data_IF_856429825333
#
_entry.id   IF_856429825333
#
_cell.length_a   1.000
_cell.length_b   1.000
_cell.length_c   1.000
_cell.angle_alpha   90.00
_cell.angle_beta   90.00
_cell.angle_gamma   90.00
#
_symmetry.space_group_name_H-M   'P 1'
#
loop_
_entity.id
_entity.type
_entity.pdbx_description
1 polymer ?
#
# COMPACT_ATOMS: atom_id res chain seq x y z
N UNK A 1 9.91 32.11 16.32
CA UNK A 1 10.48 30.79 16.84
C UNK A 1 9.75 29.57 16.68
N UNK A 2 10.92 28.74 15.80
CA UNK A 2 9.92 27.31 15.13
C UNK A 2 9.90 26.01 16.76
N UNK A 3 8.70 25.83 16.82
CA UNK A 3 8.14 24.32 17.81
C UNK A 3 9.06 23.59 17.67
N UNK A 4 9.18 23.21 19.13
CA UNK A 4 10.52 21.73 19.41
C UNK A 4 9.56 20.43 17.97
N UNK A 5 8.62 20.84 17.83
CA UNK A 5 7.99 19.52 17.54
C UNK A 5 8.49 19.54 15.81
N UNK A 6 8.15 21.25 15.39
CA UNK A 6 8.88 21.35 14.09
C UNK A 6 10.02 20.83 14.09
N UNK A 7 10.69 21.11 14.90
CA UNK A 7 12.71 20.22 14.63
C UNK A 7 12.50 19.42 14.74
N UNK A 8 11.30 18.58 15.50
CA UNK A 8 11.62 17.08 15.76
C UNK A 8 11.10 16.31 14.15
N UNK A 9 10.48 16.85 13.93
CA UNK A 9 9.83 16.52 12.56
C UNK A 9 10.76 16.81 11.17
N UNK A 10 11.64 17.93 11.62
CA UNK A 10 12.36 18.21 10.49
C UNK A 10 13.92 17.40 10.04
N UNK A 11 14.06 16.86 11.34
CA UNK A 11 15.04 16.38 11.58
C UNK A 11 15.00 14.89 11.01
N UNK A 12 13.50 14.33 11.51
CA UNK A 12 13.54 12.49 11.62
C UNK A 12 12.64 12.41 10.24
N UNK A 13 11.83 13.40 9.90
CA UNK A 13 10.72 13.04 8.72
C UNK A 13 10.71 14.07 8.19
N UNK A 14 11.89 15.04 7.38
CA UNK A 14 12.28 15.86 6.46
C UNK A 14 11.22 15.87 5.57
N UNK A 15 10.79 15.07 4.95
CA UNK A 15 10.22 14.79 3.51
C UNK A 15 8.81 14.44 4.02
N UNK A 16 8.22 14.78 5.36
CA UNK A 16 6.53 14.68 5.12
C UNK A 16 6.25 16.35 5.20
N UNK A 17 5.42 16.63 4.24
CA UNK A 17 4.13 17.29 3.79
C UNK A 17 3.26 17.78 4.64
N UNK A 18 2.46 17.20 5.46
CA UNK A 18 1.63 17.40 6.37
C UNK A 18 1.72 16.02 7.44
N UNK A 19 1.49 16.49 9.05
CA UNK A 19 0.78 15.86 9.79
C UNK A 19 -0.36 15.41 10.11
N UNK A 20 -0.86 14.58 10.54
CA UNK A 20 -2.25 13.68 11.25
C UNK A 20 -2.39 12.95 11.84
N UNK A 21 -3.45 12.56 12.46
CA UNK A 21 -3.73 11.38 13.65
C UNK A 21 -4.02 9.94 13.59
N UNK A 22 -5.02 10.21 12.17
CA UNK A 22 -5.46 8.36 12.24
C UNK A 22 -5.07 7.51 11.27
N UNK A 23 -4.57 8.76 10.15
CA UNK A 23 -4.00 7.95 8.78
C UNK A 23 -3.25 6.68 8.59
N UNK A 24 -2.46 6.31 9.43
CA UNK A 24 -1.37 5.76 9.48
C UNK A 24 -1.95 4.01 9.89
N UNK A 25 -3.24 4.63 11.46
CA UNK A 25 -3.88 3.12 11.70
C UNK A 25 -5.21 2.55 10.67
N UNK A 26 -5.90 3.48 9.66
CA UNK A 26 -6.67 3.66 8.67
C UNK A 26 -6.03 2.23 7.84
N UNK A 27 -4.20 3.06 7.20
CA UNK A 27 -3.66 2.25 5.99
C UNK A 27 -2.86 1.28 6.22
N UNK A 28 -2.93 0.87 7.83
CA UNK A 28 -2.48 -0.56 8.01
C UNK A 28 -3.46 -1.49 8.25
N UNK A 29 -4.52 -1.42 8.27
CA UNK A 29 -5.90 -2.16 8.34
C UNK A 29 -6.22 -2.17 6.77
N UNK A 30 -6.24 -1.59 5.98
CA UNK A 30 -6.28 -1.47 4.68
C UNK A 30 -5.27 -2.33 4.34
N UNK A 31 -3.97 -2.08 4.72
CA UNK A 31 -2.98 -2.93 4.00
C UNK A 31 -3.00 -4.79 4.48
N UNK A 32 -3.39 -4.55 5.62
CA UNK A 32 -4.08 -6.40 5.63
C UNK A 32 -5.00 -7.09 4.66
N UNK A 33 -5.71 -5.62 4.30
CA UNK A 33 -6.94 -6.27 3.18
C UNK A 33 -6.34 -5.86 1.78
N UNK A 34 -5.39 -6.35 1.17
CA UNK A 34 -5.14 -6.02 -0.02
C UNK A 34 -5.97 -6.19 -1.40
N UNK A 35 -6.86 -6.52 -1.11
CA UNK A 35 -8.32 -6.98 -2.18
C UNK A 35 -9.15 -5.20 -1.99
N UNK A 36 -8.76 -4.67 -1.00
CA UNK A 36 -9.61 -2.91 -0.23
C UNK A 36 -8.74 -1.99 -0.98
N UNK A 37 -8.71 -1.22 -1.89
CA UNK A 37 -8.44 -0.45 -2.90
C UNK A 37 -8.87 0.98 -1.55
N UNK A 38 -7.99 1.70 -1.26
CA UNK A 38 -7.78 2.29 -0.34
C UNK A 38 -7.08 4.25 -0.71
N UNK A 39 -8.18 5.13 -0.05
CA UNK A 39 -6.71 6.18 -0.79
C UNK A 39 -7.45 7.05 0.60
N UNK A 40 -6.47 7.88 1.40
CA UNK A 40 -6.78 8.72 2.20
C UNK A 40 -6.51 10.14 1.79
N UNK A 41 -7.91 10.81 1.99
CA UNK A 41 -7.95 12.48 2.00
C UNK A 41 -7.97 13.08 2.93
N UNK A 42 -6.68 14.62 2.86
CA UNK A 42 -6.88 15.36 4.21
C UNK A 42 -6.83 17.06 3.25
N UNK A 43 -7.06 17.65 4.36
CA UNK A 43 -7.17 19.43 3.99
C UNK A 43 -6.25 19.35 4.79
N UNK A 44 -5.90 20.67 4.53
CA UNK A 44 -4.54 21.15 5.70
C UNK A 44 -5.67 22.42 6.13
N UNK A 45 -5.82 22.33 7.71
CA UNK A 45 -6.24 23.01 7.86
C UNK A 45 -5.32 24.51 8.84
N UNK A 46 -4.13 23.96 8.73
CA UNK A 46 -3.10 25.08 9.67
C UNK A 46 -1.57 24.83 9.17
N UNK A 47 -1.03 25.26 9.00
CA UNK A 47 0.66 25.20 9.47
C UNK A 47 1.29 24.89 10.27
N UNK A 48 1.97 24.27 10.49
CA UNK A 48 2.69 23.58 11.93
C UNK A 48 3.31 24.61 12.51
N UNK A 49 3.52 26.08 12.11
CA UNK A 49 4.60 26.89 13.40
C UNK A 49 3.25 27.80 13.57
N UNK A 50 1.77 27.86 13.28
CA UNK A 50 1.09 28.87 13.71
C UNK A 50 -0.53 28.14 14.14
N UNK A 51 -0.24 27.25 15.58
CA UNK A 51 -1.56 26.33 16.20
C UNK A 51 -2.15 28.09 16.71
N UNK A 52 -1.19 28.98 16.91
CA UNK A 52 -2.59 29.95 17.71
C UNK A 52 -3.57 30.36 17.59
N UNK A 53 -3.46 31.13 16.18
CA UNK A 53 -3.82 31.95 15.97
C UNK A 53 -5.63 31.38 14.82
N UNK A 54 -5.50 30.24 14.15
CA UNK A 54 -6.32 30.10 13.27
C UNK A 54 -7.55 28.75 13.92
N UNK A 55 -7.03 28.49 14.73
CA UNK A 55 -7.80 27.28 15.90
C UNK A 55 -9.47 27.79 15.76
N UNK A 56 -9.37 28.91 16.72
CA UNK A 56 -10.70 29.93 16.44
C UNK A 56 -11.64 30.60 15.24
N UNK A 57 -10.91 30.41 13.93
CA UNK A 57 -11.61 31.22 12.97
C UNK A 57 -12.31 30.18 11.91
N UNK A 58 -12.53 28.87 12.31
CA UNK A 58 -13.35 27.79 11.24
C UNK A 58 -12.07 27.24 10.47
N UNK A 59 -11.07 26.89 10.41
CA UNK A 59 -10.40 26.50 9.22
C UNK A 59 -10.18 24.97 8.97
N UNK A 60 -10.52 24.28 10.13
CA UNK A 60 -10.96 22.87 10.40
C UNK A 60 -12.04 22.81 9.20
N UNK A 61 -13.09 23.41 10.07
CA UNK A 61 -14.29 23.25 8.79
C UNK A 61 -14.65 23.41 7.02
N UNK A 62 -13.82 24.51 7.11
CA UNK A 62 -13.17 24.93 5.86
C UNK A 62 -12.06 23.69 5.11
N UNK A 63 -11.35 23.47 5.41
CA UNK A 63 -10.54 22.59 5.14
C UNK A 63 -11.41 20.81 5.09
N UNK A 64 -12.70 20.55 5.88
CA UNK A 64 -13.08 19.79 5.79
C UNK A 64 -14.19 19.69 4.53
N UNK A 65 -15.04 20.57 4.48
CA UNK A 65 -15.69 20.93 3.41
C UNK A 65 -15.01 20.67 1.75
N UNK A 66 -14.04 21.29 1.78
CA UNK A 66 -13.02 21.61 0.36
C UNK A 66 -12.69 20.12 0.13
N UNK A 67 -12.20 19.24 1.29
CA UNK A 67 -12.12 17.43 1.00
C UNK A 67 -12.95 16.89 0.79
N UNK A 68 -14.28 16.66 1.10
CA UNK A 68 -15.96 16.50 0.99
C UNK A 68 -15.95 16.91 -0.84
N UNK A 69 -16.20 18.11 -0.86
CA UNK A 69 -16.18 18.60 -2.24
C UNK A 69 -14.97 17.81 -3.56
N UNK A 70 -14.07 17.50 -3.42
CA UNK A 70 -13.05 16.65 -4.31
C UNK A 70 -13.45 15.45 -3.88
N UNK A 71 -13.85 15.24 -3.06
CA UNK A 71 -14.21 13.48 -2.66
C UNK A 71 -15.33 13.19 -3.54
N UNK A 72 -16.43 13.78 -3.48
CA UNK A 72 -17.90 13.59 -4.03
C UNK A 72 -17.55 14.11 -5.86
N UNK A 73 -16.37 14.91 -6.33
CA UNK A 73 -16.68 15.02 -7.40
C UNK A 73 -15.40 13.72 -7.91
N UNK A 74 -14.19 12.95 -7.21
CA UNK A 74 -13.83 11.92 -8.10
C UNK A 74 -14.56 10.66 -7.37
N UNK A 75 -15.85 10.77 -6.79
CA UNK A 75 -16.28 9.62 -6.59
C UNK A 75 -17.08 9.59 -8.23
N UNK A 76 -18.08 10.91 -8.31
CA UNK A 76 -18.44 11.08 -9.79
C UNK A 76 -17.81 10.38 -11.29
N UNK A 77 -16.81 10.85 -11.12
CA UNK A 77 -15.63 10.68 -12.13
C UNK A 77 -14.93 8.69 -12.24
N UNK A 78 -15.37 8.47 -11.13
CA UNK A 78 -14.50 6.95 -10.81
C UNK A 78 -16.00 5.86 -11.31
N UNK A 79 -17.20 6.57 -11.43
CA UNK A 79 -18.60 5.65 -11.69
C UNK A 79 -18.72 5.89 -14.17
N UNK A 80 -18.02 7.31 -14.02
CA UNK A 80 -17.79 7.56 -15.14
C UNK A 80 -17.49 6.49 -15.92
N UNK A 81 -15.92 6.11 -15.91
CA UNK A 81 -14.93 5.35 -16.17
C UNK A 81 -15.11 4.20 -16.44
N UNK A 82 -16.03 3.27 -15.12
CA UNK A 82 -16.06 2.05 -15.28
C UNK A 82 -16.81 0.81 -16.77
N UNK A 83 -15.91 0.04 -16.85
CA UNK A 83 -16.40 -1.13 -17.32
C UNK A 83 -15.41 -2.15 -15.75
N UNK A 84 -16.17 -2.72 -15.41
CA UNK A 84 -15.50 -3.28 -14.14
C UNK A 84 -14.42 -4.23 -15.03
N UNK A 85 -12.99 -4.24 -14.82
CA UNK A 85 -12.10 -4.84 -15.67
C UNK A 85 -12.22 -5.44 -14.74
N UNK A 86 -12.46 -6.99 -14.39
CA UNK A 86 -12.03 -7.83 -13.51
C UNK A 86 -10.49 -8.16 -13.40
N UNK A 87 -9.65 -8.02 -12.78
CA UNK A 87 -8.61 -8.22 -12.66
C UNK A 87 -8.51 -9.79 -12.74
N UNK A 88 -7.36 -10.36 -13.76
CA UNK A 88 -6.84 -11.32 -13.78
C UNK A 88 -6.49 -11.78 -12.84
N UNK A 89 -6.58 -13.48 -12.30
CA UNK A 89 -5.73 -14.09 -11.10
C UNK A 89 -4.28 -13.54 -10.55
N UNK A 90 -3.62 -13.43 -11.86
CA UNK A 90 -2.17 -13.13 -11.51
C UNK A 90 -1.95 -11.67 -11.24
N UNK A 91 -3.00 -10.69 -11.63
CA UNK A 91 -2.52 -8.94 -11.59
C UNK A 91 -3.63 -8.86 -9.70
N UNK A 92 -4.27 -9.80 -9.24
CA UNK A 92 -4.19 -9.90 -8.01
C UNK A 92 -3.33 -10.48 -7.33
N UNK A 93 -2.80 -11.44 -7.61
CA UNK A 93 -1.54 -11.91 -7.22
C UNK A 93 -0.42 -10.87 -7.18
N UNK A 94 -0.09 -9.99 -7.93
CA UNK A 94 1.05 -9.01 -8.24
C UNK A 94 0.63 -8.46 -7.00
N UNK A 95 -0.80 -7.66 -7.28
CA UNK A 95 -1.47 -6.50 -6.04
C UNK A 95 -1.44 -7.01 -4.86
N UNK A 96 -1.73 -7.84 -4.47
CA UNK A 96 -1.53 -8.46 -3.39
C UNK A 96 -0.21 -8.76 -2.66
N UNK A 97 0.82 -9.22 -3.53
CA UNK A 97 2.42 -9.16 -3.01
C UNK A 97 2.72 -7.84 -2.94
N UNK A 98 2.75 -6.69 -3.63
CA UNK A 98 2.85 -5.35 -3.56
C UNK A 98 2.71 -4.72 -2.54
N UNK A 99 1.48 -5.19 -1.81
CA UNK A 99 1.18 -4.67 -0.96
C UNK A 99 1.12 -5.31 0.32
N UNK A 100 1.44 -6.51 0.41
CA UNK A 100 2.10 -6.88 1.77
C UNK A 100 4.00 -6.67 1.79
N UNK A 101 4.48 -6.89 0.96
CA UNK A 101 5.96 -6.91 0.59
C UNK A 101 6.14 -5.81 -0.59
N UNK A 102 5.91 -4.65 -0.23
CA UNK A 102 6.43 -3.51 -1.20
C UNK A 102 7.57 -3.26 -1.15
N UNK A 103 8.69 -3.73 -0.28
CA UNK A 103 10.54 -3.89 -1.22
C UNK A 103 10.67 -5.02 -2.31
N UNK A 104 9.53 -5.42 -2.33
CA UNK A 104 9.57 -6.72 -3.67
C UNK A 104 9.98 -8.11 -2.91
N UNK A 105 11.10 -8.81 -3.42
CA UNK A 105 11.25 -10.41 -3.64
C UNK A 105 12.23 -10.49 -2.22
N UNK A 106 12.84 -10.02 -1.66
CA UNK A 106 13.62 -9.85 -0.78
C UNK A 106 12.89 -8.98 1.06
N UNK A 107 11.72 -8.37 0.24
CA UNK A 107 10.88 -8.09 1.97
C UNK A 107 10.52 -9.35 3.08
N UNK A 108 10.96 -9.31 3.84
CA UNK A 108 10.90 -10.10 4.66
C UNK A 108 11.42 -11.84 4.24
N UNK A 109 12.56 -11.34 3.55
CA UNK A 109 12.74 -13.28 3.05
C UNK A 109 12.03 -13.98 2.27
N UNK A 110 10.63 -13.48 1.76
CA UNK A 110 9.59 -14.05 1.24
C UNK A 110 10.18 -15.17 0.55
N UNK A 111 10.36 -14.57 -0.50
CA UNK A 111 11.40 -15.20 -1.66
C UNK A 111 11.86 -16.60 -1.13
N UNK A 112 12.53 -16.38 -0.38
CA UNK A 112 13.39 -17.58 0.09
C UNK A 112 12.97 -18.60 0.58
N UNK A 113 12.09 -17.80 1.51
CA UNK A 113 11.44 -18.77 2.49
C UNK A 113 10.15 -19.41 1.96
N UNK A 114 9.86 -19.12 0.56
CA UNK A 114 9.16 -19.71 0.00
C UNK A 114 9.60 -21.17 -0.95
N UNK A 115 10.86 -21.55 -0.84
CA UNK A 115 11.84 -22.30 -1.67
C UNK A 115 12.38 -21.67 -2.83
N UNK A 116 12.22 -19.90 -2.71
CA UNK A 116 12.86 -19.33 -4.22
C UNK A 116 14.35 -19.16 -4.02
N UNK A 117 15.38 -18.75 -4.96
CA UNK A 117 17.07 -18.36 -5.27
C UNK A 117 16.78 -16.72 -5.08
N UNK A 118 17.06 -15.80 -4.87
CA UNK A 118 16.92 -14.88 -5.45
C UNK A 118 18.23 -14.16 -6.76
N UNK A 119 19.09 -15.28 -6.80
CA UNK A 119 19.79 -15.68 -7.58
C UNK A 119 19.66 -15.83 -9.18
N UNK A 120 18.21 -16.12 -9.20
CA UNK A 120 17.21 -16.73 -10.63
C UNK A 120 16.45 -15.76 -10.97
N UNK A 121 16.55 -14.73 -10.31
CA UNK A 121 15.30 -13.44 -10.63
C UNK A 121 15.61 -12.17 -10.57
N UNK A 122 15.60 -11.13 -11.34
CA UNK A 122 15.80 -9.83 -11.55
C UNK A 122 15.13 -8.90 -10.22
N UNK A 123 16.62 -8.54 -9.64
CA UNK A 123 16.31 -7.30 -8.31
C UNK A 123 16.54 -5.99 -8.42
N UNK A 124 17.20 -5.98 -9.87
CA UNK A 124 17.39 -4.57 -9.99
C UNK A 124 16.00 -3.81 -10.94
N UNK A 125 14.84 -4.19 -10.09
CA UNK A 125 14.17 -2.72 -10.54
C UNK A 125 13.03 -2.39 -9.25
N UNK A 126 11.75 -2.05 -9.71
CA UNK A 126 10.67 -1.16 -8.18
C UNK A 126 10.56 -2.89 -7.92
N UNK A 127 9.99 -2.52 -6.23
CA UNK A 127 9.05 -3.98 -6.02
C UNK A 127 8.11 -4.67 -6.92
N UNK A 128 7.17 -3.32 -7.34
CA UNK A 128 6.28 -4.13 -8.45
C UNK A 128 6.43 -4.61 -9.74
N UNK A 129 7.54 -4.37 -10.03
CA UNK A 129 8.45 -4.87 -11.21
C UNK A 129 9.05 -6.19 -10.92
N UNK A 130 9.64 -6.28 -9.48
CA UNK A 130 10.04 -7.49 -9.50
C UNK A 130 9.00 -8.52 -9.40
N UNK A 131 7.92 -7.87 -8.73
CA UNK A 131 6.75 -9.07 -8.31
C UNK A 131 6.33 -9.26 -10.01
N UNK A 132 5.85 -8.45 -10.99
CA UNK A 132 5.52 -8.42 -12.13
C UNK A 132 6.33 -10.02 -12.79
N UNK A 133 7.78 -9.50 -12.99
CA UNK A 133 8.84 -10.59 -13.35
C UNK A 133 8.61 -11.73 -13.17
N UNK A 134 8.79 -11.43 -11.45
CA UNK A 134 8.66 -13.23 -10.73
C UNK A 134 7.34 -14.17 -10.83
N UNK A 135 6.74 -13.52 -10.74
CA UNK A 135 5.07 -13.97 -11.04
C UNK A 135 5.09 -14.94 -12.46
N UNK A 136 5.06 -13.42 -13.05
CA UNK A 136 5.36 -14.75 -15.12
C UNK A 136 6.15 -15.74 -15.20
N UNK A 137 7.19 -15.09 -14.63
CA UNK A 137 8.77 -16.61 -14.19
C UNK A 137 7.79 -17.77 -13.64
N UNK A 138 7.14 -17.37 -13.01
CA UNK A 138 6.54 -19.06 -12.13
C UNK A 138 5.25 -19.26 -13.07
N UNK A 139 5.19 -18.87 -13.62
CA UNK A 139 3.93 -19.55 -14.82
C UNK A 139 4.44 -20.28 -15.91
N UNK A 140 5.42 -19.78 -16.22
CA UNK A 140 6.32 -20.48 -17.34
C UNK A 140 6.78 -21.59 -16.63
N UNK A 141 6.84 -21.69 -15.66
CA UNK A 141 7.35 -23.03 -14.84
C UNK A 141 8.67 -22.71 -14.50
N UNK A 142 9.55 -21.67 -14.41
CA UNK A 142 10.80 -21.02 -14.19
C UNK A 142 10.71 -20.81 -12.62
N UNK A 143 12.14 -20.36 -12.17
CA UNK A 143 12.27 -20.01 -10.55
C UNK A 143 12.69 -21.38 -9.79
N UNK A 144 13.11 -22.02 -10.06
CA UNK A 144 13.63 -23.33 -9.31
C UNK A 144 12.56 -24.25 -9.06
N UNK A 145 12.71 -24.38 -7.37
CA UNK A 145 11.83 -25.50 -6.66
C UNK A 145 10.78 -24.34 -6.11
N UNK A 146 10.66 -23.42 -6.35
CA UNK A 146 9.83 -22.49 -5.69
C UNK A 146 8.42 -22.06 -7.08
N UNK A 147 7.32 -22.66 -6.04
CA UNK A 147 6.00 -22.78 -6.61
C UNK A 147 4.42 -21.10 -6.89
N UNK A 148 4.07 -20.89 -7.12
CA UNK A 148 2.84 -20.08 -7.08
C UNK A 148 2.37 -20.66 -5.87
N UNK A 149 2.09 -22.33 -5.67
CA UNK A 149 1.40 -22.54 -3.86
C UNK A 149 2.46 -22.79 -2.88
N UNK A 150 3.62 -22.76 -2.67
CA UNK A 150 5.05 -22.16 -1.72
C UNK A 150 4.88 -20.96 -1.66
N UNK A 151 4.86 -20.03 -2.16
CA UNK A 151 4.58 -18.59 -2.32
C UNK A 151 3.40 -18.36 -1.52
N UNK A 152 2.35 -18.69 -1.94
CA UNK A 152 1.16 -18.27 -1.32
C UNK A 152 1.04 -19.26 0.11
N UNK A 153 1.65 -20.06 0.16
CA UNK A 153 1.97 -20.99 1.86
C UNK A 153 2.97 -19.94 2.79
N UNK A 154 4.00 -19.52 2.22
CA UNK A 154 5.04 -18.69 2.93
C UNK A 154 4.70 -17.45 3.55
N UNK A 155 3.11 -16.89 2.13
CA UNK A 155 2.39 -15.84 2.49
C UNK A 155 1.90 -15.78 3.77
N UNK A 156 1.03 -16.90 3.46
CA UNK A 156 -0.08 -17.28 4.95
C UNK A 156 1.07 -17.49 6.35
N UNK A 157 1.66 -17.84 6.26
CA UNK A 157 2.78 -17.73 7.03
C UNK A 157 3.05 -16.72 8.21
N UNK A 158 3.05 -15.32 7.38
CA UNK A 158 3.01 -13.98 7.77
C UNK A 158 2.05 -13.36 7.79
N UNK A 159 0.76 -14.18 7.35
CA UNK A 159 -0.22 -13.02 7.31
C UNK A 159 -1.24 -14.16 7.38
N UNK A 160 -1.30 -14.49 8.54
CA UNK A 160 -2.45 -15.77 9.15
C UNK A 160 -4.09 -15.42 8.94
N UNK A 161 -4.30 -14.29 9.07
CA UNK A 161 -5.76 -13.81 8.89
C UNK A 161 -6.42 -13.03 8.04
N UNK A 162 -5.32 -13.02 6.93
CA UNK A 162 -5.42 -12.40 5.82
C UNK A 162 -6.42 -13.23 4.83
N UNK A 163 -7.60 -13.15 5.14
CA UNK A 163 -8.17 -13.67 3.76
C UNK A 163 -8.20 -13.26 2.51
N UNK A 164 -7.85 -12.20 1.84
CA UNK A 164 -7.12 -12.38 0.64
C UNK A 164 -6.02 -13.29 0.13
N UNK A 165 -5.43 -13.74 1.10
CA UNK A 165 -4.60 -15.02 0.92
C UNK A 165 -4.84 -16.09 0.73
N UNK A 166 -5.72 -16.29 1.75
CA UNK A 166 -6.68 -17.52 2.00
C UNK A 166 -7.45 -17.66 0.83
N UNK A 167 -7.92 -16.83 0.33
CA UNK A 167 -8.94 -16.77 -1.12
C UNK A 167 -7.77 -17.49 -2.28
N UNK A 168 -6.16 -17.06 -2.12
CA UNK A 168 -5.42 -16.93 -3.13
C UNK A 168 -5.33 -18.54 -3.37
N UNK A 169 -4.82 -19.40 -2.21
CA UNK A 169 -4.66 -20.70 -1.57
C UNK A 169 -5.78 -21.37 -2.61
N UNK A 170 -6.54 -21.13 -2.20
CA UNK A 170 -8.49 -21.64 -2.83
C UNK A 170 -8.14 -21.95 -4.24
N UNK A 171 -7.40 -21.38 -5.07
CA UNK A 171 -7.02 -21.32 -6.56
C UNK A 171 -6.21 -22.08 -6.61
N UNK A 172 -5.36 -23.12 -6.05
CA UNK A 172 -4.42 -23.89 -6.00
C UNK A 172 -4.27 -25.28 -5.57
#
# INVERSE_FOLDING_TARGET
HKSELHKHIKQNASHALAIEMEGLGFLTVCRSRPSVKSLLLRGISDLVNDKGEMDGQGSQPYASQNVAAFLFGFIDELETLSPIVELTPDLQLIEIMCKLYPRGLEDQGIWTRAGGNLSLVRLNSTGKGQWAEAIRLLKHGGGGNLTLKSLVIATLEDYPSNNDVELLLSNF
#
